data_IF_598860830611
#
_entry.id   IF_598860830611
#
_cell.length_a   1.000
_cell.length_b   1.000
_cell.length_c   1.000
_cell.angle_alpha   90.00
_cell.angle_beta   90.00
_cell.angle_gamma   90.00
#
_symmetry.space_group_name_H-M   'P 1'
#
loop_
_entity.id
_entity.type
_entity.pdbx_description
1 polymer ?
#
# COMPACT_ATOMS: atom_id res chain seq x y z
N UNK A 1 22.92 9.70 -9.30
CA UNK A 1 22.07 9.97 -8.30
C UNK A 1 20.95 9.23 -8.36
N UNK A 2 20.94 8.51 -6.90
CA UNK A 2 19.54 8.19 -6.55
C UNK A 2 18.35 8.40 -7.22
N UNK A 3 17.03 7.71 -7.18
CA UNK A 3 16.05 8.25 -7.51
C UNK A 3 14.89 7.07 -6.69
N UNK A 4 14.62 7.77 -5.80
CA UNK A 4 13.31 7.01 -5.28
C UNK A 4 12.05 6.97 -5.73
N UNK A 5 11.84 5.69 -6.51
CA UNK A 5 10.74 5.61 -7.50
C UNK A 5 9.73 4.80 -6.54
N UNK A 6 8.57 5.51 -6.12
CA UNK A 6 7.54 4.90 -5.74
C UNK A 6 6.55 4.60 -6.56
N UNK A 7 6.23 3.24 -7.14
CA UNK A 7 5.27 3.04 -8.19
C UNK A 7 3.90 3.75 -7.78
N UNK A 8 3.98 3.45 -6.62
CA UNK A 8 2.11 4.11 -6.22
C UNK A 8 2.09 5.17 -5.87
N UNK A 9 1.02 6.25 -5.67
CA UNK A 9 1.16 7.25 -4.90
C UNK A 9 0.28 7.55 -4.14
N UNK A 10 0.06 8.82 -3.60
CA UNK A 10 -0.89 9.29 -2.50
C UNK A 10 -1.97 9.49 -2.91
N UNK A 11 -3.09 9.12 -2.13
CA UNK A 11 -4.48 8.94 -2.68
C UNK A 11 -4.83 7.32 -3.41
N UNK A 12 -3.74 6.81 -4.11
CA UNK A 12 -4.39 5.62 -4.96
C UNK A 12 -4.97 4.50 -4.13
N UNK A 13 -5.79 4.01 -5.03
CA UNK A 13 -6.70 2.70 -4.21
C UNK A 13 -6.17 1.44 -4.18
N UNK A 14 -5.93 0.46 -3.38
CA UNK A 14 -4.96 -0.40 -3.48
C UNK A 14 -6.03 -1.79 -2.60
N UNK A 15 -5.34 -2.82 -2.96
CA UNK A 15 -6.12 -4.17 -2.46
C UNK A 15 -4.50 -4.49 -1.87
N UNK A 16 -4.73 -5.29 -0.31
CA UNK A 16 -3.75 -6.29 0.15
C UNK A 16 -4.51 -7.21 1.13
N UNK A 17 -4.20 -8.51 1.27
CA UNK A 17 -4.13 -9.28 1.71
C UNK A 17 -4.11 -9.28 3.32
N UNK A 18 -5.41 -9.00 4.31
CA UNK A 18 -5.81 -8.48 5.70
C UNK A 18 -4.93 -9.72 6.56
N UNK A 19 -4.35 -11.03 6.15
CA UNK A 19 -3.22 -11.60 7.05
C UNK A 19 -1.95 -11.15 6.59
N UNK A 20 -1.57 -9.84 5.89
CA UNK A 20 -0.59 -8.99 5.89
C UNK A 20 -0.21 -8.39 6.73
N UNK A 21 -1.16 -7.78 7.39
CA UNK A 21 -1.62 -7.07 8.74
C UNK A 21 -1.39 -7.20 9.94
N UNK A 22 -2.42 -8.11 10.06
CA UNK A 22 -2.65 -8.57 11.18
C UNK A 22 -3.06 -10.24 11.44
N UNK A 23 -3.13 -11.03 12.38
CA UNK A 23 -2.91 -11.94 12.35
C UNK A 23 -4.44 -12.61 12.51
N UNK A 24 -5.18 -11.58 13.20
CA UNK A 24 -6.70 -11.96 13.28
C UNK A 24 -7.35 -12.91 12.18
N UNK A 25 -6.73 -12.63 11.01
CA UNK A 25 -7.07 -12.80 9.34
C UNK A 25 -6.67 -14.20 9.36
N UNK A 26 -7.04 -15.54 8.90
CA UNK A 26 -6.25 -16.51 8.95
C UNK A 26 -6.66 -17.19 7.24
N UNK A 27 -7.63 -16.24 6.95
CA UNK A 27 -8.48 -16.62 4.98
C UNK A 27 -7.61 -15.34 4.45
N UNK A 28 -7.56 -15.47 3.07
CA UNK A 28 -7.06 -14.10 2.58
C UNK A 28 -8.34 -13.30 1.55
N UNK A 29 -8.84 -12.72 2.91
CA UNK A 29 -9.68 -11.64 2.86
C UNK A 29 -9.10 -10.51 2.18
N UNK A 30 -9.15 -9.90 1.39
CA UNK A 30 -8.56 -8.70 0.64
C UNK A 30 -9.79 -7.45 1.15
N UNK A 31 -8.72 -6.68 1.63
CA UNK A 31 -8.77 -5.32 2.25
C UNK A 31 -8.20 -3.79 1.04
N UNK A 32 -9.13 -3.29 0.92
CA UNK A 32 -9.00 -2.21 0.36
C UNK A 32 -8.92 -1.00 1.33
N UNK A 33 -8.26 0.50 0.47
CA UNK A 33 -7.17 1.42 1.41
C UNK A 33 -7.19 1.92 0.51
N UNK A 34 -6.42 3.19 0.92
CA UNK A 34 -5.83 4.37 0.14
C UNK A 34 -4.68 4.85 0.85
N UNK A 35 -3.68 4.76 -0.11
CA UNK A 35 -2.30 5.03 0.54
C UNK A 35 -2.37 7.04 0.71
N UNK A 36 -2.10 6.82 2.06
CA UNK A 36 -1.76 8.71 2.72
C UNK A 36 -0.57 8.81 2.95
N UNK A 37 0.58 7.97 3.24
CA UNK A 37 1.95 7.85 3.26
C UNK A 37 2.89 7.16 2.30
N UNK A 38 4.05 7.32 2.00
CA UNK A 38 5.10 6.94 1.30
C UNK A 38 6.23 6.75 2.22
N UNK A 39 7.13 6.06 2.34
CA UNK A 39 8.07 5.58 2.86
C UNK A 39 9.16 5.47 2.49
N UNK A 40 10.58 5.57 1.66
CA UNK A 40 11.37 5.06 1.09
C UNK A 40 12.56 4.29 2.23
N UNK A 41 12.95 2.74 2.14
CA UNK A 41 13.60 2.44 2.96
C UNK A 41 14.77 2.03 2.03
N UNK A 42 15.84 1.65 2.34
CA UNK A 42 17.03 1.43 2.05
C UNK A 42 17.10 0.23 1.92
N UNK A 43 17.35 -0.23 2.66
CA UNK A 43 17.48 -1.81 2.80
C UNK A 43 16.05 -2.87 1.85
N UNK A 44 15.30 -2.25 1.72
CA UNK A 44 13.80 -2.98 1.54
C UNK A 44 13.09 -2.32 0.65
N UNK A 45 12.40 -3.09 0.16
CA UNK A 45 10.55 -2.74 -0.86
C UNK A 45 10.54 -0.61 -0.41
N UNK A 46 9.63 0.04 -0.56
CA UNK A 46 9.13 1.27 -0.66
C UNK A 46 7.78 0.61 0.40
N UNK A 47 7.62 1.86 1.16
CA UNK A 47 6.49 1.31 2.57
C UNK A 47 5.29 2.54 2.18
N UNK A 48 4.20 1.86 2.42
CA UNK A 48 2.92 2.78 2.26
C UNK A 48 2.50 2.32 3.37
N UNK A 49 2.02 3.67 3.61
CA UNK A 49 0.70 3.79 4.56
C UNK A 49 -0.48 3.78 4.12
N UNK A 50 -1.20 2.38 4.48
CA UNK A 50 -2.56 2.64 3.52
C UNK A 50 -3.57 2.66 5.42
N UNK A 51 -4.63 3.39 4.33
CA UNK A 51 -5.75 4.05 5.57
C UNK A 51 -6.87 3.10 5.38
N UNK A 52 -7.22 1.70 5.80
CA UNK A 52 -8.62 1.37 5.74
C UNK A 52 -9.47 1.53 6.45
N UNK A 53 -10.58 1.87 6.31
CA UNK A 53 -11.28 2.31 7.68
C UNK A 53 -10.74 3.38 8.44
N UNK A 54 -10.96 3.06 9.92
CA UNK A 54 -10.21 3.83 10.54
C UNK A 54 -8.97 3.61 11.03
N UNK A 55 -7.79 2.50 10.32
CA UNK A 55 -7.13 1.90 10.83
C UNK A 55 -5.71 2.08 9.67
N UNK A 56 -4.69 2.58 10.13
CA UNK A 56 -3.47 2.92 8.78
C UNK A 56 -2.57 1.49 9.24
N UNK A 57 -2.16 1.58 7.97
CA UNK A 57 -1.38 0.05 8.18
C UNK A 57 0.18 0.34 7.07
N UNK A 58 1.72 -0.08 7.90
CA UNK A 58 2.37 0.00 6.56
C UNK A 58 2.37 -0.92 6.04
N UNK A 59 2.57 -1.16 4.61
CA UNK A 59 2.67 -2.49 3.79
C UNK A 59 3.68 -2.40 3.25
N UNK A 60 4.64 -3.22 2.65
CA UNK A 60 4.88 -2.87 1.92
C UNK A 60 4.87 -3.43 0.11
N UNK A 61 5.67 -1.95 -0.55
CA UNK A 61 4.92 -2.12 -2.27
C UNK A 61 4.70 -3.78 -2.65
N UNK A 62 5.56 -4.23 -2.52
CA UNK A 62 5.01 -5.94 -3.31
C UNK A 62 3.99 -6.55 -2.92
N UNK A 63 3.47 -5.87 -1.78
CA UNK A 63 1.92 -6.65 -1.02
C UNK A 63 1.12 -6.25 -1.30
N UNK A 64 0.91 -4.95 -2.55
CA UNK A 64 -0.10 -4.21 -2.74
C UNK A 64 -0.43 -4.50 -3.92
N UNK A 65 -1.71 -4.17 -4.42
CA UNK A 65 -1.93 -4.35 -5.73
C UNK A 65 -2.92 -3.06 -6.52
N UNK A 66 -2.78 -2.31 -7.33
CA UNK A 66 -3.58 -1.00 -7.48
C UNK A 66 -4.66 -0.98 -8.24
N UNK A 67 -5.55 -0.56 -7.67
CA UNK A 67 -6.91 -0.82 -7.91
C UNK A 67 -7.21 0.52 -8.64
N UNK A 68 -7.15 1.70 -8.24
CA UNK A 68 -7.47 3.07 -9.06
C UNK A 68 -6.11 4.31 -8.86
N UNK A 69 -5.86 4.78 -9.60
CA UNK A 69 -4.83 5.56 -9.26
C UNK A 69 -5.00 7.12 -9.67
N UNK A 70 -4.74 8.07 -8.95
CA UNK A 70 -5.17 9.41 -9.12
C UNK A 70 -4.30 10.10 -9.95
N UNK A 71 -3.50 9.36 -10.71
CA UNK A 71 -2.29 9.72 -11.59
C UNK A 71 -3.47 9.32 -13.16
N UNK A 72 -3.87 8.51 -13.24
CA UNK A 72 -4.97 7.49 -14.38
C UNK A 72 -5.26 8.33 -15.04
N UNK A 73 -5.27 8.91 -15.58
CA UNK A 73 -5.77 9.93 -16.60
C UNK A 73 -6.08 9.05 -17.63
N UNK A 74 -6.21 8.87 -18.58
CA UNK A 74 -6.80 8.63 -19.44
C UNK A 74 -6.54 8.75 -20.04
#
# INVERSE_FOLDING_TARGET
>A
MPKFYFRLDLGDLVNFKASRVTEDYIDDTLLTGIIVEQRYVFTADNRYKVRTGDQDYWIGEDKLTLISGTKNKT
#
